data_IF_548795025130
#
_entry.id   IF_548795025130
#
_cell.length_a   1.000
_cell.length_b   1.000
_cell.length_c   1.000
_cell.angle_alpha   90.00
_cell.angle_beta   90.00
_cell.angle_gamma   90.00
#
_symmetry.space_group_name_H-M   'P 1'
#
loop_
_entity.id
_entity.type
_entity.pdbx_description
1 polymer ?
#
# COMPACT_ATOMS: atom_id res chain seq x y z
N UNK A 1 1.98 13.21 20.50
CA UNK A 1 2.91 13.98 18.85
C UNK A 1 3.64 13.09 18.60
N UNK A 2 4.38 11.95 18.83
CA UNK A 2 5.10 10.98 17.98
C UNK A 2 4.04 9.73 17.58
N UNK A 3 3.22 9.62 18.26
CA UNK A 3 2.16 8.64 17.92
C UNK A 3 1.43 8.76 16.27
N UNK A 4 0.88 9.61 16.09
CA UNK A 4 0.04 10.45 15.07
C UNK A 4 1.40 10.31 13.94
N UNK A 5 2.40 10.15 14.48
CA UNK A 5 3.65 9.96 12.95
C UNK A 5 3.53 8.37 12.89
N UNK A 6 4.10 7.60 13.53
CA UNK A 6 3.84 6.56 13.49
C UNK A 6 2.40 5.85 12.86
N UNK A 7 1.38 5.87 13.96
CA UNK A 7 0.14 5.47 12.90
C UNK A 7 0.17 6.33 11.02
N UNK A 8 0.55 7.20 10.61
CA UNK A 8 0.83 7.94 9.24
C UNK A 8 1.45 6.95 8.58
N UNK A 9 2.66 6.73 9.28
CA UNK A 9 3.67 5.80 8.39
C UNK A 9 3.62 4.47 7.93
N UNK A 10 2.48 3.49 9.26
CA UNK A 10 1.91 2.51 9.09
C UNK A 10 0.90 2.25 8.13
N UNK A 11 0.02 3.17 8.24
CA UNK A 11 -1.01 3.10 6.92
C UNK A 11 -0.14 3.66 5.72
N UNK A 12 0.72 4.00 5.30
CA UNK A 12 1.21 4.80 4.18
C UNK A 12 1.54 3.32 4.13
N UNK A 13 2.70 2.59 4.78
CA UNK A 13 3.30 1.33 4.45
C UNK A 13 2.47 0.22 4.01
N UNK A 14 1.18 0.29 4.66
CA UNK A 14 0.33 -1.44 4.65
C UNK A 14 -0.32 -0.45 3.17
N UNK A 15 -0.81 0.48 2.70
CA UNK A 15 -1.41 1.39 1.50
C UNK A 15 -0.34 0.45 0.11
N UNK A 16 0.81 1.03 0.66
CA UNK A 16 1.79 0.89 -0.74
C UNK A 16 1.64 -0.77 -0.51
N UNK A 17 2.04 -1.60 0.11
CA UNK A 17 1.87 -2.98 -0.12
C UNK A 17 0.74 -3.55 -0.74
N UNK A 18 -0.65 -3.60 -0.34
CA UNK A 18 -1.59 -3.35 -1.09
C UNK A 18 -1.82 -3.37 -2.23
N UNK A 19 -1.47 -2.11 -2.47
CA UNK A 19 -1.84 -1.41 -4.39
C UNK A 19 -0.61 -1.85 -5.07
N UNK A 20 0.69 -2.94 -4.78
CA UNK A 20 1.61 -2.80 -5.20
C UNK A 20 0.94 -4.57 -5.46
N UNK A 21 0.82 -5.55 -4.22
CA UNK A 21 0.29 -6.43 -4.64
C UNK A 21 -1.10 -6.80 -5.50
N UNK A 22 -1.74 -5.77 -5.35
CA UNK A 22 -3.06 -5.80 -6.61
C UNK A 22 -2.51 -5.47 -8.04
N UNK A 23 -1.86 -4.72 -8.28
CA UNK A 23 -1.12 -4.41 -9.48
C UNK A 23 -0.18 -5.73 -10.13
N UNK A 24 0.15 -6.57 -9.27
CA UNK A 24 1.11 -7.59 -9.73
C UNK A 24 0.40 -8.97 -9.66
N UNK A 25 -0.90 -8.87 -10.00
CA UNK A 25 -1.90 -9.68 -10.22
C UNK A 25 -1.64 -10.13 -11.90
N UNK A 26 -0.82 -11.49 -11.98
CA UNK A 26 -0.88 -12.04 -13.56
C UNK A 26 -1.96 -12.59 -14.13
N UNK A 27 -2.65 -11.24 -14.57
CA UNK A 27 -4.33 -11.86 -15.25
C UNK A 27 -4.57 -9.91 -15.76
N UNK A 28 -4.23 -8.52 -14.92
CA UNK A 28 -4.85 -7.71 -15.38
C UNK A 28 -4.86 -7.53 -17.10
N UNK A 29 -5.90 -7.46 -17.59
CA UNK A 29 -5.85 -7.32 -18.88
C UNK A 29 -4.68 -6.30 -19.48
N UNK A 30 -3.45 -6.54 -19.89
CA UNK A 30 -3.04 -5.29 -20.61
C UNK A 30 -3.96 -4.80 -21.46
N UNK A 31 -4.10 -3.52 -21.58
CA UNK A 31 -4.72 -3.20 -23.24
C UNK A 31 -4.35 -3.01 -24.56
#
# INVERSE_FOLDING_TARGET
MRLILVLGVCVAFLSAIFTAGYDDKPGAAKK
#
